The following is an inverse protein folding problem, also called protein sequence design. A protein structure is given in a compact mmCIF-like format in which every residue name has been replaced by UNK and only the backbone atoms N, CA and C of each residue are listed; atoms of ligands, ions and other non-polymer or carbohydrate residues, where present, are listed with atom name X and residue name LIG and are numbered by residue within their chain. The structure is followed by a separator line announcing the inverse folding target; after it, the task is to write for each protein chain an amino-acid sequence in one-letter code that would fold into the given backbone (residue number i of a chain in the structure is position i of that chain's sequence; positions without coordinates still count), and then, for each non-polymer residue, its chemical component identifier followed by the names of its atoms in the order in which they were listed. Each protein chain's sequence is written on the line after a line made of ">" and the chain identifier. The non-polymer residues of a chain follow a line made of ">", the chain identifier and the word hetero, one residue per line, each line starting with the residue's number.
data_IF_657235404522
#
_entry.id   IF_657235404522
#
_cell.length_a   1.000
_cell.length_b   1.000
_cell.length_c   1.000
_cell.angle_alpha   90.00
_cell.angle_beta   90.00
_cell.angle_gamma   90.00
#
_symmetry.space_group_name_H-M   'P 1'
#
loop_
_entity.id
_entity.type
_entity.pdbx_description
1 polymer ?
#
# COMPACT_ATOMS: atom_id res chain seq x y z
N UNK A 1 30.00 10.53 -18.17
CA UNK A 1 29.26 9.93 -17.67
C UNK A 1 29.24 8.13 -17.25
N UNK A 2 29.38 8.24 -15.47
CA UNK A 2 29.73 7.08 -14.93
C UNK A 2 28.72 6.22 -15.39
N UNK A 3 29.33 4.97 -15.65
CA UNK A 3 28.04 4.02 -15.63
C UNK A 3 27.48 3.75 -14.71
N UNK A 4 25.91 3.53 -15.27
CA UNK A 4 25.18 3.31 -14.21
C UNK A 4 24.92 1.98 -14.04
N UNK A 5 25.50 1.86 -12.79
CA UNK A 5 25.34 0.65 -11.39
C UNK A 5 24.56 -0.05 -11.90
N UNK A 6 23.73 -0.91 -12.19
CA UNK A 6 22.80 -1.83 -12.02
C UNK A 6 22.46 -2.21 -10.74
N UNK A 7 20.93 -1.65 -9.65
CA UNK A 7 21.49 -2.12 -8.67
C UNK A 7 21.14 -3.87 -8.57
N UNK A 8 21.80 -4.52 -7.66
CA UNK A 8 21.82 -5.79 -7.18
C UNK A 8 20.44 -6.33 -6.87
N UNK A 9 19.71 -7.32 -7.81
CA UNK A 9 18.57 -7.67 -7.65
C UNK A 9 18.44 -9.15 -6.74
N UNK A 10 18.01 -9.48 -5.52
CA UNK A 10 18.50 -11.09 -4.69
C UNK A 10 16.83 -11.19 -4.18
N UNK A 11 16.44 -12.82 -4.69
CA UNK A 11 15.61 -13.07 -3.69
C UNK A 11 15.67 -13.74 -2.82
N UNK A 12 15.09 -13.54 -0.88
CA UNK A 12 15.39 -14.52 -0.47
C UNK A 12 14.60 -14.39 0.60
N UNK A 13 14.04 -15.45 1.07
CA UNK A 13 13.09 -15.26 3.02
C UNK A 13 11.79 -14.68 2.64
N UNK A 14 11.10 -14.76 1.31
CA UNK A 14 9.84 -14.18 1.03
C UNK A 14 10.23 -12.31 0.96
N UNK A 15 11.50 -11.83 0.82
CA UNK A 15 11.70 -11.06 0.64
C UNK A 15 12.41 -10.24 -0.57
N UNK A 16 12.13 -9.28 -1.47
CA UNK A 16 12.65 -9.04 -2.92
C UNK A 16 14.01 -7.72 -2.07
N UNK A 17 15.46 -7.67 -2.67
CA UNK A 17 16.09 -6.70 -2.73
C UNK A 17 16.30 -6.17 -4.08
N UNK A 18 16.20 -4.68 -3.72
CA UNK A 18 16.72 -3.72 -5.04
C UNK A 18 17.90 -3.09 -4.40
N UNK A 19 19.21 -3.26 -4.84
CA UNK A 19 19.99 -2.30 -3.61
C UNK A 19 20.22 -2.26 -2.32
N UNK A 20 19.81 -1.21 -1.53
CA UNK A 20 19.06 -1.02 -0.06
C UNK A 20 18.01 -0.98 0.17
N UNK A 21 16.19 -1.21 -0.86
CA UNK A 21 15.82 -1.52 -0.81
C UNK A 21 15.24 -3.06 -0.06
N UNK A 22 14.26 -3.06 0.28
CA UNK A 22 13.69 -4.50 0.80
C UNK A 22 12.13 -4.13 0.32
N UNK A 23 11.42 -5.19 -0.72
CA UNK A 23 10.36 -5.09 -0.48
C UNK A 23 9.54 -6.49 -0.13
N UNK A 24 8.77 -6.55 1.23
CA UNK A 24 8.28 -7.89 1.67
C UNK A 24 7.51 -8.42 0.54
N UNK A 25 7.84 -10.12 0.36
CA UNK A 25 6.48 -10.34 -0.53
C UNK A 25 5.76 -11.63 -0.18
N UNK A 26 4.58 -11.83 -0.50
CA UNK A 26 3.51 -13.40 -0.16
C UNK A 26 4.03 -14.28 -0.44
N UNK A 27 3.38 -15.28 -0.16
CA UNK A 27 3.79 -16.94 -0.03
C UNK A 27 3.37 -17.14 -1.62
N UNK A 28 3.29 -16.40 -2.67
CA UNK A 28 2.99 -16.31 -3.71
C UNK A 28 4.19 -15.57 -4.58
N UNK A 29 4.98 -14.93 -4.36
CA UNK A 29 5.82 -14.03 -4.58
C UNK A 29 5.48 -12.65 -4.80
N UNK A 30 4.62 -11.86 -4.50
CA UNK A 30 3.66 -11.07 -4.74
C UNK A 30 4.00 -9.71 -4.09
N UNK A 31 4.42 -8.41 -4.29
CA UNK A 31 4.35 -7.33 -3.20
C UNK A 31 3.02 -6.74 -3.10
N UNK A 32 2.73 -6.66 -1.46
CA UNK A 32 1.22 -6.13 -1.41
C UNK A 32 1.55 -4.49 -1.45
N UNK A 33 0.99 -3.96 -2.20
CA UNK A 33 1.17 -2.12 -2.27
C UNK A 33 0.14 -1.57 -1.05
N UNK A 34 0.33 -0.77 -0.78
CA UNK A 34 -0.52 0.10 0.47
C UNK A 34 -0.85 1.40 -0.41
N UNK A 35 -1.98 1.68 -0.94
CA UNK A 35 -2.99 2.43 -1.28
C UNK A 35 -2.91 3.71 -0.60
N UNK A 36 -2.50 4.82 -0.39
CA UNK A 36 -2.64 6.09 0.57
C UNK A 36 -4.11 7.01 0.03
N UNK A 37 -4.00 7.02 -0.68
CA UNK A 37 -5.05 8.45 -1.41
C UNK A 37 -6.30 7.21 -2.03
N UNK A 38 -7.73 7.46 -2.25
CA UNK A 38 -8.63 7.19 -3.02
C UNK A 38 -8.75 8.15 -4.67
N UNK A 39 -7.73 8.70 -4.62
CA UNK A 39 -8.03 8.70 -6.23
C UNK A 39 -6.36 8.56 -6.84
N UNK A 40 -5.64 8.09 -5.66
CA UNK A 40 -4.32 6.84 -6.51
C UNK A 40 -3.61 8.01 -7.20
N UNK A 41 -3.70 9.27 -7.75
CA UNK A 41 -2.88 9.99 -8.61
C UNK A 41 -2.84 11.69 -7.81
N UNK A 42 -1.92 11.96 -7.21
CA UNK A 42 -1.23 13.36 -6.87
C UNK A 42 -1.00 14.25 -7.96
N UNK A 43 -2.22 15.26 -8.36
CA UNK A 43 -1.39 16.09 -9.80
C UNK A 43 -1.14 15.29 -10.80
N UNK A 44 -2.37 14.49 -11.25
CA UNK A 44 -2.96 14.22 -12.46
C UNK A 44 -2.96 15.30 -13.42
N UNK A 45 -1.58 15.69 -14.49
CA UNK A 45 -1.99 16.50 -15.46
C UNK A 45 -2.65 15.81 -16.59
N UNK A 46 -3.47 16.84 -17.44
CA UNK A 46 -3.82 16.02 -18.54
C UNK A 46 -2.78 16.31 -19.65
N UNK A 47 -2.65 15.49 -20.79
CA UNK A 47 -0.94 15.70 -21.74
C UNK A 47 -1.34 16.36 -22.72
N UNK A 48 -2.87 17.03 -22.70
CA UNK A 48 -3.11 17.85 -23.79
C UNK A 48 -2.47 19.80 -23.30
N UNK A 49 -3.06 19.65 -21.57
CA UNK A 49 -2.72 20.86 -21.08
C UNK A 49 -1.15 20.86 -20.70
N UNK A 50 -0.65 20.05 -20.65
CA UNK A 50 1.29 19.94 -20.87
C UNK A 50 1.48 20.81 -21.86
N UNK A 51 1.09 20.29 -23.09
CA UNK A 51 0.97 20.45 -24.16
C UNK A 51 0.97 21.95 -24.97
N UNK A 52 -0.31 21.85 -24.68
CA UNK A 52 -1.08 23.40 -24.55
C UNK A 52 0.02 24.50 -24.03
N UNK A 53 0.91 24.41 -22.33
CA UNK A 53 1.45 24.96 -21.93
C UNK A 53 2.91 25.35 -21.93
N UNK A 54 3.77 24.15 -23.11
CA UNK A 54 4.66 24.57 -24.06
C UNK A 54 4.35 25.06 -25.17
N UNK A 55 3.48 25.10 -25.86
CA UNK A 55 3.41 26.25 -27.06
C UNK A 55 3.16 27.55 -26.74
N UNK A 56 2.27 27.53 -25.15
CA UNK A 56 2.37 28.73 -24.90
C UNK A 56 3.61 29.71 -24.67
N UNK A 57 4.58 28.68 -24.04
CA UNK A 57 5.70 29.36 -23.72
C UNK A 57 6.36 29.95 -25.09
N UNK A 58 6.47 28.65 -25.77
CA UNK A 58 7.17 29.26 -27.44
C UNK A 58 5.77 30.69 -27.98
N UNK A 59 5.63 31.24 -28.06
CA UNK A 59 4.25 31.82 -28.10
C UNK A 59 4.73 33.17 -27.23
N UNK A 60 5.93 33.27 -26.24
CA UNK A 60 6.03 34.29 -25.51
C UNK A 60 5.06 34.39 -24.18
N UNK A 61 3.72 33.70 -23.68
CA UNK A 61 3.13 33.44 -22.92
C UNK A 61 3.58 32.66 -21.98
N UNK A 62 2.58 33.16 -20.37
CA UNK A 62 3.18 32.40 -19.43
C UNK A 62 1.93 31.06 -19.45
N UNK A 63 3.15 30.16 -19.15
CA UNK A 63 2.54 28.82 -19.21
C UNK A 63 1.41 28.33 -18.27
N UNK A 64 0.56 27.52 -18.62
CA UNK A 64 -0.53 26.77 -17.55
C UNK A 64 -0.23 25.99 -16.26
N UNK A 65 1.31 25.26 -17.06
CA UNK A 65 1.49 24.43 -15.66
C UNK A 65 3.39 25.13 -16.46
N UNK A 66 3.64 25.74 -15.15
CA UNK A 66 5.07 26.03 -14.86
C UNK A 66 6.01 24.99 -15.08
N UNK A 67 7.07 25.27 -15.35
CA UNK A 67 8.36 24.01 -16.17
C UNK A 67 8.93 23.23 -14.77
N UNK A 68 8.30 23.99 -13.46
CA UNK A 68 9.59 23.76 -12.02
C UNK A 68 8.45 22.81 -11.66
N UNK A 69 7.05 22.42 -12.00
CA UNK A 69 6.19 21.76 -11.56
C UNK A 69 6.36 19.94 -11.57
N UNK A 70 7.54 20.52 -12.71
CA UNK A 70 8.18 19.25 -12.77
C UNK A 70 9.88 18.66 -12.43
N UNK A 71 10.45 19.39 -11.28
CA UNK A 71 11.39 19.50 -10.99
C UNK A 71 11.95 18.81 -9.94
N UNK A 72 12.57 17.94 -10.16
CA UNK A 72 12.76 16.32 -8.90
C UNK A 72 11.69 15.95 -8.60
N UNK A 73 10.97 15.37 -9.83
CA UNK A 73 9.69 14.71 -9.95
C UNK A 73 9.87 13.39 -10.60
N UNK A 74 9.64 12.65 -10.39
CA UNK A 74 9.14 11.09 -11.30
C UNK A 74 7.76 11.06 -11.94
N UNK A 75 7.91 11.42 -13.44
CA UNK A 75 6.94 12.04 -14.27
C UNK A 75 6.62 10.35 -14.91
N UNK A 76 5.07 9.89 -14.68
CA UNK A 76 4.68 8.67 -15.10
C UNK A 76 3.63 9.12 -16.33
N UNK A 77 3.25 8.54 -17.41
CA UNK A 77 2.36 8.41 -18.57
C UNK A 77 1.75 7.52 -18.58
N UNK A 78 0.38 8.22 -19.35
CA UNK A 78 -0.37 6.49 -19.16
C UNK A 78 -2.11 7.28 -19.23
N UNK A 79 -2.94 6.12 -19.93
CA UNK A 79 -3.82 6.25 -20.61
C UNK A 79 -4.91 5.98 -19.21
N UNK A 80 -5.69 7.61 -19.22
CA UNK A 80 -6.95 6.85 -18.04
C UNK A 80 -8.10 7.15 -18.90
N UNK A 81 -8.47 7.32 -20.30
CA UNK A 81 -9.70 7.27 -21.20
C UNK A 81 -10.43 5.82 -20.84
N UNK A 82 -11.51 5.80 -20.74
CA UNK A 82 -12.07 4.41 -20.41
C UNK A 82 -12.55 3.42 -21.42
N UNK A 83 -11.83 3.91 -22.65
CA UNK A 83 -12.06 3.32 -24.17
C UNK A 83 -10.92 2.55 -24.62
N UNK A 84 -9.75 2.73 -23.67
CA UNK A 84 -8.94 2.20 -23.95
C UNK A 84 -8.23 0.92 -22.97
N UNK A 85 -9.04 0.34 -22.01
CA UNK A 85 -9.38 -0.74 -21.17
C UNK A 85 -8.47 -0.99 -20.59
N UNK A 86 -7.40 0.31 -19.49
CA UNK A 86 -6.25 0.60 -18.68
C UNK A 86 -7.03 1.04 -17.70
N UNK A 87 -7.91 0.74 -17.41
CA UNK A 87 -8.99 0.91 -15.83
C UNK A 87 -8.79 -0.59 -15.33
N UNK A 88 -8.22 -0.24 -13.80
CA UNK A 88 -7.93 -1.49 -12.80
C UNK A 88 -8.76 -1.43 -11.62
N UNK A 89 -9.58 -2.23 -11.31
CA UNK A 89 -9.91 -2.28 -10.00
C UNK A 89 -8.62 -1.99 -8.74
N UNK A 90 -9.09 -1.34 -7.72
CA UNK A 90 -8.36 -0.79 -6.73
C UNK A 90 -8.77 -1.06 -5.34
N UNK A 91 -8.36 -1.59 -4.44
CA UNK A 91 -8.94 -1.33 -2.68
C UNK A 91 -9.75 -0.33 -2.58
N UNK A 92 -9.12 1.00 -3.32
CA UNK A 92 -9.67 2.11 -3.06
C UNK A 92 -10.34 3.00 -3.93
N UNK A 93 -10.22 2.38 -5.37
CA UNK A 93 -10.96 3.10 -6.36
C UNK A 93 -11.32 1.62 -7.38
N UNK A 94 -12.60 1.51 -7.85
CA UNK A 94 -13.15 0.25 -8.55
C UNK A 94 -12.17 0.88 -10.08
N UNK A 95 -11.76 1.98 -10.46
CA UNK A 95 -12.27 2.23 -11.69
C UNK A 95 -10.59 3.45 -11.53
N UNK A 96 -9.54 2.05 -11.51
CA UNK A 96 -8.00 3.20 -11.31
C UNK A 96 -6.82 2.82 -12.97
N UNK A 97 -6.61 4.23 -13.24
CA UNK A 97 -6.13 4.10 -14.64
C UNK A 97 -4.59 3.11 -14.20
N UNK A 98 -4.47 2.45 -15.11
CA UNK A 98 -3.30 1.54 -14.64
C UNK A 98 -1.83 1.88 -14.37
N UNK A 99 -1.83 3.12 -14.76
CA UNK A 99 -0.32 3.69 -14.37
C UNK A 99 -0.62 4.27 -12.86
N UNK A 100 -1.54 4.59 -11.90
CA UNK A 100 -2.01 4.65 -10.71
C UNK A 100 -1.19 3.47 -10.30
N UNK A 101 -1.43 2.58 -10.21
CA UNK A 101 0.03 1.22 -9.82
C UNK A 101 1.38 1.38 -9.92
N UNK A 102 1.69 1.53 -10.86
CA UNK A 102 3.14 2.35 -11.05
C UNK A 102 3.61 3.27 -10.36
N UNK A 103 2.36 4.36 -9.87
CA UNK A 103 2.95 5.46 -8.81
C UNK A 103 3.09 5.00 -7.45
N UNK A 104 2.15 4.36 -7.52
CA UNK A 104 1.82 3.82 -6.10
C UNK A 104 2.90 2.68 -5.72
N UNK A 105 3.48 2.13 -6.78
CA UNK A 105 4.37 1.51 -6.68
C UNK A 105 5.89 2.28 -6.39
N UNK A 106 5.98 3.30 -7.02
CA UNK A 106 7.50 3.58 -6.92
C UNK A 106 7.16 4.49 -5.23
N UNK A 107 6.02 4.75 -5.26
CA UNK A 107 5.70 6.08 -3.80
C UNK A 107 5.84 4.89 -2.36
N UNK A 108 5.67 3.52 -2.63
CA UNK A 108 5.61 2.27 -1.88
C UNK A 108 7.42 2.19 -1.77
N UNK A 109 8.26 2.09 -2.78
CA UNK A 109 9.66 2.08 -2.92
C UNK A 109 10.24 2.68 -1.87
N UNK A 110 9.90 4.15 -2.78
CA UNK A 110 10.63 5.19 -2.12
C UNK A 110 10.30 5.62 -0.48
N UNK A 111 8.91 5.17 -0.11
CA UNK A 111 8.55 5.48 1.61
C UNK A 111 8.76 4.35 2.62
N UNK A 112 9.75 3.24 1.73
CA UNK A 112 9.53 1.99 2.84
C UNK A 112 8.46 1.48 3.13
N UNK A 113 7.09 2.26 2.74
CA UNK A 113 5.48 1.36 2.91
C UNK A 113 4.82 0.15 2.45
N UNK A 114 5.79 -0.31 2.36
CA UNK A 114 4.83 -2.13 1.35
C UNK A 114 4.77 -2.60 2.52
N UNK A 115 3.40 -3.06 2.43
CA UNK A 115 2.30 -4.40 3.43
C UNK A 115 3.05 -5.23 3.70
N UNK A 116 3.41 -5.92 4.45
CA UNK A 116 3.94 -7.53 4.74
C UNK A 116 3.02 -8.22 5.60
N UNK A 117 3.24 -9.65 4.78
CA UNK A 117 2.28 -10.88 5.10
C UNK A 117 2.49 -10.58 6.36
N UNK A 118 1.46 -11.08 7.90
CA UNK A 118 2.28 -11.73 9.31
C UNK A 118 2.43 -13.39 8.96
N UNK A 119 3.25 -13.75 9.60
CA UNK A 119 3.79 -15.35 10.07
C UNK A 119 2.64 -15.58 10.50
N UNK A 120 2.16 -16.90 9.94
CA UNK A 120 1.16 -17.77 10.36
C UNK A 120 1.64 -18.41 11.70
N UNK A 121 3.20 -18.57 12.08
CA UNK A 121 3.51 -18.70 13.18
C UNK A 121 3.41 -18.00 14.25
N UNK A 122 3.44 -16.52 14.31
CA UNK A 122 2.41 -15.81 15.26
C UNK A 122 1.26 -16.25 15.60
N UNK A 123 0.55 -15.71 14.28
CA UNK A 123 -0.78 -15.59 14.18
C UNK A 123 -1.51 -16.44 14.74
N UNK A 124 -0.86 -18.02 14.77
CA UNK A 124 -2.02 -19.38 15.13
C UNK A 124 -1.50 -19.14 16.65
N UNK A 125 -0.34 -18.73 17.34
CA UNK A 125 0.11 -19.39 18.68
C UNK A 125 -1.39 -18.20 19.55
N UNK A 126 -1.25 -17.13 19.02
CA UNK A 126 -1.87 -16.06 19.67
C UNK A 126 -3.42 -16.33 19.60
N UNK A 127 -4.15 -16.66 18.61
CA UNK A 127 -5.35 -17.18 18.27
C UNK A 127 -5.55 -18.21 19.37
N UNK A 128 -4.96 -19.11 19.55
CA UNK A 128 -4.79 -20.59 20.57
C UNK A 128 -4.54 -19.86 21.85
N UNK A 129 -3.68 -18.73 22.57
CA UNK A 129 -3.82 -18.34 23.69
C UNK A 129 -5.06 -17.60 24.00
N UNK A 130 -5.34 -16.99 23.02
CA UNK A 130 -6.68 -16.23 23.03
C UNK A 130 -8.05 -16.84 23.49
N UNK A 131 -8.34 -18.41 22.89
CA UNK A 131 -9.34 -19.37 22.70
C UNK A 131 -9.66 -20.28 24.08
N UNK A 132 -7.86 -20.36 24.28
CA UNK A 132 -7.42 -20.80 25.81
C UNK A 132 -8.25 -19.96 26.86
N UNK A 133 -7.64 -18.73 26.58
CA UNK A 133 -7.49 -18.01 28.07
C UNK A 133 -9.17 -17.75 27.58
N UNK A 134 -9.95 -17.53 26.94
CA UNK A 134 -11.27 -17.47 27.18
C UNK A 134 -12.22 -18.99 27.35
N UNK A 135 -11.96 -19.75 27.32
CA UNK A 135 -11.89 -20.59 27.81
C UNK A 135 -12.08 -20.90 28.99
N UNK A 136 -10.73 -20.83 29.96
CA UNK A 136 -10.85 -20.78 31.10
C UNK A 136 -11.81 -19.71 31.29
N UNK A 137 -11.75 -18.67 31.41
CA UNK A 137 -12.62 -17.46 31.50
C UNK A 137 -13.96 -17.88 31.75
N UNK A 138 -14.70 -18.48 30.94
CA UNK A 138 -15.79 -19.05 30.65
C UNK A 138 -15.94 -20.15 32.13
N UNK A 139 -15.28 -21.31 32.06
CA UNK A 139 -15.18 -21.80 33.07
C UNK A 139 -14.89 -21.39 34.58
N UNK A 140 -14.22 -20.82 34.97
CA UNK A 140 -14.38 -20.26 36.29
C UNK A 140 -15.00 -19.31 36.39
N UNK A 141 -15.60 -18.37 35.62
CA UNK A 141 -15.93 -17.09 35.96
C UNK A 141 -17.44 -17.63 36.54
N UNK A 142 -17.78 -17.39 37.44
CA UNK A 142 -18.90 -18.24 38.40
C UNK A 142 -20.01 -17.38 38.49
N UNK A 143 -20.46 -16.31 37.66
CA UNK A 143 -21.46 -15.42 37.74
C UNK A 143 -21.97 -15.31 35.86
N UNK A 144 -22.98 -15.75 35.23
CA UNK A 144 -23.55 -15.41 34.25
C UNK A 144 -23.23 -14.56 33.12
N UNK A 145 -23.75 -13.00 34.41
CA UNK A 145 -23.77 -11.62 33.91
C UNK A 145 -22.07 -11.31 33.74
N UNK A 146 -21.21 -11.64 34.30
CA UNK A 146 -19.60 -11.20 34.15
C UNK A 146 -19.31 -12.56 32.88
N UNK A 147 -19.82 -13.18 32.81
CA UNK A 147 -19.55 -13.80 31.56
C UNK A 147 -19.54 -13.39 29.84
N UNK A 148 -20.71 -12.10 29.66
CA UNK A 148 -20.56 -10.98 29.13
C UNK A 148 -19.78 -10.34 28.83
N UNK A 149 -18.92 -9.52 29.83
CA UNK A 149 -18.00 -8.60 29.48
C UNK A 149 -16.81 -9.36 29.34
N UNK A 150 -17.12 -10.05 29.89
CA UNK A 150 -15.09 -11.28 29.25
C UNK A 150 -15.83 -11.07 27.63
N UNK A 151 -16.59 -12.12 27.64
CA UNK A 151 -16.77 -12.54 26.20
C UNK A 151 -16.45 -11.45 25.47
N UNK A 152 -16.85 -10.03 25.33
CA UNK A 152 -16.24 -9.01 24.28
C UNK A 152 -15.18 -8.66 24.67
N UNK A 153 -14.32 -8.83 25.78
CA UNK A 153 -13.01 -8.55 25.90
C UNK A 153 -12.15 -9.28 24.87
N UNK A 154 -12.83 -10.65 24.93
CA UNK A 154 -11.53 -11.90 24.24
C UNK A 154 -12.10 -11.55 23.00
N UNK A 155 -13.23 -11.10 22.48
CA UNK A 155 -13.85 -11.22 21.13
C UNK A 155 -13.02 -9.40 20.59
N UNK A 156 -13.02 -8.70 21.81
CA UNK A 156 -12.28 -7.42 21.23
C UNK A 156 -10.98 -7.37 21.01
N UNK A 157 -10.24 -7.78 22.01
CA UNK A 157 -8.94 -8.15 21.83
C UNK A 157 -8.04 -8.69 20.41
N UNK A 158 -8.78 -9.68 19.80
CA UNK A 158 -8.02 -9.69 18.40
C UNK A 158 -7.88 -8.69 17.45
N UNK A 159 -9.18 -8.31 17.16
CA UNK A 159 -9.44 -6.84 16.28
C UNK A 159 -8.78 -5.35 16.95
N UNK A 160 -8.62 -5.06 18.22
CA UNK A 160 -8.07 -4.39 18.57
C UNK A 160 -6.62 -4.41 18.42
N UNK A 161 -5.72 -5.89 18.48
CA UNK A 161 -4.55 -6.04 17.82
C UNK A 161 -4.60 -6.34 16.78
N UNK A 162 -5.52 -6.78 15.65
CA UNK A 162 -5.33 -6.58 14.25
C UNK A 162 -5.54 -5.09 13.36
N UNK A 163 -6.52 -4.51 14.29
CA UNK A 163 -5.81 -2.52 13.96
C UNK A 163 -4.86 -2.30 14.13
N UNK A 164 -4.50 -2.38 15.50
CA UNK A 164 -3.10 -2.08 15.74
C UNK A 164 -1.78 -2.08 14.86
N UNK A 165 -1.77 -3.45 14.31
CA UNK A 165 -0.83 -4.02 13.55
C UNK A 165 -1.07 -3.42 11.41
N UNK A 166 -2.54 -3.05 11.60
CA UNK A 166 -2.13 -2.74 10.00
C UNK A 166 -2.25 -1.72 10.21
N UNK A 167 -2.47 -1.00 10.96
CA UNK A 167 -2.39 1.16 11.47
C UNK A 167 -0.57 1.05 11.30
N UNK A 168 0.15 -0.12 11.73
CA UNK A 168 1.55 0.01 11.84
C UNK A 168 2.21 -0.56 10.13
N UNK A 169 0.98 -1.01 9.41
CA UNK A 169 1.33 -1.47 8.30
C UNK A 169 1.89 -2.78 7.90
N UNK A 170 1.18 -4.01 8.84
CA UNK A 170 1.08 -5.59 9.03
C UNK A 170 -0.21 -5.97 8.74
N UNK A 171 -0.16 -6.75 7.70
CA UNK A 171 -1.47 -7.36 7.31
C UNK A 171 -1.45 -8.72 8.07
N UNK A 172 -2.15 -9.34 8.72
CA UNK A 172 -2.45 -10.36 9.03
C UNK A 172 -2.73 -11.65 7.72
#
# INVERSE_FOLDING_TARGET
>A
SSPVEMPTISTSNGQLRIGDKIIPLDRHGNAILRFRSRDGLPDANSAAAIIQSELRMQDGNEPTIPPESFKDCYVFFGCSAPGLLDLRPTPVNPKSPGVALHTTFLDNLLTDSFIAESSASMVIPGVLVAALAAAISLTYGGKWWQAGPLALVWLGAPLAVGFAAYARGQWW
#
